data_IF_470271811208
#
_entry.id   IF_470271811208
#
_cell.length_a   1.000
_cell.length_b   1.000
_cell.length_c   1.000
_cell.angle_alpha   90.00
_cell.angle_beta   90.00
_cell.angle_gamma   90.00
#
_symmetry.space_group_name_H-M   'P 1'
#
loop_
_entity.id
_entity.type
_entity.pdbx_description
1 polymer ?
#
# COMPACT_ATOMS: atom_id res chain seq x y z
N UNK A 1 -17.77 11.09 -1.13
CA UNK A 1 -16.63 9.45 -1.70
C UNK A 1 -16.96 8.57 -0.16
N UNK A 2 -16.61 7.54 -0.74
CA UNK A 2 -16.65 6.32 0.16
C UNK A 2 -15.08 5.70 0.56
N UNK A 3 -14.83 5.28 1.36
CA UNK A 3 -13.80 4.59 1.70
C UNK A 3 -13.43 3.65 0.88
N UNK A 4 -12.20 2.81 0.82
CA UNK A 4 -11.60 1.35 0.17
C UNK A 4 -12.51 0.21 1.50
N UNK A 5 -12.17 0.95 2.52
CA UNK A 5 -12.87 0.12 3.72
C UNK A 5 -13.84 -0.36 3.55
N UNK A 6 -14.62 0.97 3.41
CA UNK A 6 -16.71 0.52 3.60
C UNK A 6 -17.21 -0.08 2.45
N UNK A 7 -15.91 0.06 0.86
CA UNK A 7 -16.39 -0.54 -0.31
C UNK A 7 -15.94 -2.10 0.16
N UNK A 8 -14.80 -2.66 0.71
CA UNK A 8 -14.57 -3.74 0.87
C UNK A 8 -16.14 -4.38 1.93
N UNK A 9 -16.12 -3.60 2.99
CA UNK A 9 -17.46 -4.35 3.90
C UNK A 9 -18.51 -4.42 3.52
N UNK A 10 -18.94 -3.83 1.99
CA UNK A 10 -19.90 -3.42 1.22
C UNK A 10 -19.77 -4.65 0.77
N UNK A 11 -19.12 -5.67 0.24
CA UNK A 11 -18.81 -6.82 -0.33
C UNK A 11 -18.34 -6.46 -1.67
N UNK A 12 -17.49 -5.55 -1.71
CA UNK A 12 -16.78 -5.01 -3.37
C UNK A 12 -15.45 -6.30 -3.64
N UNK A 13 -15.36 -6.77 -4.66
CA UNK A 13 -14.31 -7.20 -5.29
C UNK A 13 -13.87 -6.20 -5.84
N UNK A 14 -11.88 -5.71 -5.78
CA UNK A 14 -11.49 -5.25 -6.93
C UNK A 14 -10.88 -5.99 -7.53
N UNK A 15 -10.75 -5.93 -9.20
CA UNK A 15 -9.40 -6.71 -9.80
C UNK A 15 -8.29 -6.29 -9.92
N UNK A 16 -7.54 -7.08 -9.86
CA UNK A 16 -5.68 -6.82 -9.93
C UNK A 16 -5.34 -5.17 -10.70
N UNK A 17 -6.27 -4.97 -11.86
CA UNK A 17 -6.10 -3.61 -12.48
C UNK A 17 -6.48 -2.79 -11.46
N UNK A 18 -7.53 -2.27 -10.85
CA UNK A 18 -7.75 -1.71 -9.95
C UNK A 18 -6.60 -1.28 -8.63
N UNK A 19 -6.71 -2.40 -8.48
CA UNK A 19 -5.55 -2.67 -7.21
C UNK A 19 -3.94 -2.11 -7.27
N UNK A 20 -3.53 -2.88 -8.55
CA UNK A 20 -2.37 -1.86 -9.40
C UNK A 20 -2.25 -0.55 -9.20
N UNK A 21 -3.94 -0.06 -10.10
CA UNK A 21 -3.71 1.16 -9.87
C UNK A 21 -3.52 1.75 -8.75
N UNK A 22 -4.49 1.36 -7.86
CA UNK A 22 -4.39 2.11 -6.23
C UNK A 22 -3.28 2.43 -5.66
N UNK A 23 -2.45 0.80 -5.92
CA UNK A 23 -0.89 0.92 -5.36
C UNK A 23 0.14 1.92 -6.25
N UNK A 24 -0.23 2.52 -7.35
CA UNK A 24 0.63 2.98 -8.30
C UNK A 24 0.78 4.96 -7.37
N UNK A 25 -0.70 5.13 -7.30
CA UNK A 25 -1.79 6.20 -6.66
C UNK A 25 -0.94 6.38 -5.01
N UNK A 26 -0.98 5.34 -4.49
CA UNK A 26 -0.38 5.31 -2.92
C UNK A 26 1.01 5.69 -2.73
N UNK A 27 1.78 4.81 -3.96
CA UNK A 27 3.51 4.63 -4.05
C UNK A 27 3.80 6.24 -4.43
N UNK A 28 3.02 6.96 -5.20
CA UNK A 28 3.28 8.25 -5.67
C UNK A 28 3.59 9.34 -4.17
N UNK A 29 2.32 8.86 -3.66
CA UNK A 29 2.30 9.77 -2.30
C UNK A 29 3.13 9.35 -1.13
N UNK A 30 3.63 8.13 -1.29
CA UNK A 30 4.72 7.85 -0.03
C UNK A 30 6.20 8.13 -0.62
N UNK A 31 6.21 8.47 -1.77
CA UNK A 31 7.31 8.58 -2.30
C UNK A 31 7.46 10.05 -2.56
N UNK A 32 6.49 11.05 -2.46
CA UNK A 32 6.78 12.31 -2.27
C UNK A 32 7.41 12.52 -0.89
N UNK A 33 6.52 11.29 0.30
CA UNK A 33 6.56 12.03 1.62
C UNK A 33 7.83 11.62 2.27
N UNK A 34 8.30 10.46 1.87
CA UNK A 34 9.57 10.06 2.41
C UNK A 34 10.81 11.21 1.34
N UNK A 35 10.23 11.11 0.31
CA UNK A 35 11.44 12.08 -0.56
C UNK A 35 11.50 13.83 0.41
N UNK A 36 10.29 14.06 1.16
CA UNK A 36 10.52 15.25 1.77
C UNK A 36 11.95 15.68 2.93
N UNK A 37 12.15 16.88 3.00
CA UNK A 37 13.04 17.29 4.10
C UNK A 37 12.58 18.27 5.75
N UNK A 38 12.52 17.63 6.41
CA UNK A 38 12.66 15.87 6.79
C UNK A 38 11.68 15.34 6.32
N UNK A 39 11.84 14.45 5.95
CA UNK A 39 10.97 13.01 5.86
C UNK A 39 9.88 12.95 6.50
N UNK A 40 8.36 12.88 5.66
CA UNK A 40 7.38 12.53 6.77
C UNK A 40 6.93 10.89 6.06
N UNK A 41 6.47 10.33 7.55
CA UNK A 41 6.36 8.92 7.63
C UNK A 41 5.11 8.85 8.10
N UNK A 42 3.56 7.51 7.83
CA UNK A 42 2.13 8.21 7.59
C UNK A 42 2.08 7.19 8.72
N UNK A 43 2.15 5.85 8.74
CA UNK A 43 2.67 5.06 9.62
C UNK A 43 0.90 4.14 10.00
N UNK A 44 -0.25 4.83 9.30
CA UNK A 44 -1.41 3.81 9.87
C UNK A 44 -2.03 3.30 7.90
N UNK A 45 -1.68 3.49 6.97
CA UNK A 45 -2.18 3.22 5.73
C UNK A 45 -3.02 1.47 6.15
N UNK A 46 -4.48 2.22 5.83
CA UNK A 46 -5.28 1.04 5.83
C UNK A 46 -6.30 1.32 4.65
N UNK A 47 -7.11 0.72 4.24
CA UNK A 47 -8.11 0.78 3.08
C UNK A 47 -9.41 1.92 4.04
N UNK A 48 -9.66 2.30 5.47
CA UNK A 48 -10.49 2.70 5.75
C UNK A 48 -9.84 4.14 5.66
N UNK A 49 -8.47 4.50 5.31
CA UNK A 49 -7.83 5.89 4.84
C UNK A 49 -7.57 6.02 3.94
N UNK A 50 -8.16 5.48 2.86
CA UNK A 50 -8.10 5.68 1.54
C UNK A 50 -9.50 5.95 0.73
N UNK A 51 -9.62 7.22 0.58
CA UNK A 51 -11.27 7.57 0.30
C UNK A 51 -11.19 7.87 -1.49
N UNK A 52 -12.21 7.28 -2.10
CA UNK A 52 -12.16 6.96 -3.67
C UNK A 52 -13.35 8.16 -4.16
N UNK A 53 -12.95 8.78 -4.64
CA UNK A 53 -13.57 9.96 -5.51
C UNK A 53 -14.04 9.65 -6.83
N UNK A 54 -15.13 10.72 -7.09
CA UNK A 54 -16.01 10.67 -7.84
C UNK A 54 -15.37 10.48 -9.27
N UNK A 55 -14.27 11.25 -9.67
CA UNK A 55 -13.40 10.91 -10.42
C UNK A 55 -12.04 9.80 -10.55
N UNK A 56 -12.61 8.66 -9.79
CA UNK A 56 -12.16 7.30 -9.73
C UNK A 56 -10.23 7.70 -9.37
N UNK A 57 -10.00 8.68 -8.37
CA UNK A 57 -8.24 9.06 -8.08
C UNK A 57 -8.70 8.52 -6.65
N UNK A 58 -7.53 8.08 -5.89
CA UNK A 58 -7.49 8.17 -4.35
C UNK A 58 -7.34 9.28 -3.81
N UNK A 59 -7.54 9.37 -2.67
CA UNK A 59 -7.38 10.60 -1.00
C UNK A 59 -6.93 9.60 -0.47
N UNK A 60 -5.94 10.24 0.21
CA UNK A 60 -5.31 9.50 1.63
C UNK A 60 -5.95 10.55 2.60
N UNK A 61 -6.34 10.23 3.60
CA UNK A 61 -6.86 10.68 4.52
C UNK A 61 -6.81 10.43 5.87
N UNK A 62 -6.48 11.60 6.89
CA UNK A 62 -5.88 11.24 8.37
C UNK A 62 -4.94 11.24 8.68
N UNK A 63 -4.28 12.27 8.29
CA UNK A 63 -2.86 12.45 8.64
C UNK A 63 -2.63 12.63 9.79
N UNK A 64 -3.54 12.37 10.83
CA UNK A 64 -3.32 13.27 12.77
C UNK A 64 -2.18 11.67 12.85
N UNK A 65 -1.67 10.54 12.49
CA UNK A 65 -0.82 10.05 13.05
C UNK A 65 0.23 10.44 12.58
N UNK A 66 0.70 10.86 11.09
CA UNK A 66 2.03 11.41 10.39
C UNK A 66 2.52 11.50 10.88
N UNK A 67 4.14 10.88 11.04
CA UNK A 67 5.42 11.64 11.78
C UNK A 67 6.53 12.27 11.10
N UNK A 68 7.16 13.52 11.34
CA UNK A 68 8.19 13.95 10.98
C UNK A 68 9.70 13.24 11.35
N UNK A 69 10.10 13.05 10.37
CA UNK A 69 11.26 12.15 10.64
C UNK A 69 12.57 12.47 11.50
N UNK A 70 12.89 14.02 11.94
CA UNK A 70 13.27 14.46 12.77
C UNK A 70 12.59 14.60 14.25
N UNK A 71 11.49 14.68 14.38
CA UNK A 71 10.75 15.04 15.63
C UNK A 71 10.46 13.59 16.18
N UNK A 72 10.69 12.73 15.87
CA UNK A 72 10.56 11.35 16.09
C UNK A 72 10.86 10.87 17.92
N UNK A 73 10.31 10.83 18.71
CA UNK A 73 10.87 10.70 20.25
C UNK A 73 9.58 9.64 20.66
N UNK A 74 9.92 8.69 20.95
CA UNK A 74 8.68 7.34 21.53
C UNK A 74 7.56 7.66 21.83
N UNK A 75 6.74 7.75 20.54
CA UNK A 75 5.48 7.94 20.68
C UNK A 75 5.08 6.21 20.86
N UNK A 76 3.90 6.30 21.54
CA UNK A 76 3.12 4.79 21.86
C UNK A 76 2.80 4.35 20.39
N UNK A 77 2.27 2.97 20.16
CA UNK A 77 1.85 2.70 18.92
C UNK A 77 1.03 3.32 18.36
N UNK A 78 1.06 3.33 17.12
CA UNK A 78 -0.03 4.69 16.66
C UNK A 78 -0.85 3.92 15.41
N UNK A 79 -0.24 2.50 14.91
CA UNK A 79 -0.57 1.76 13.85
C UNK A 79 -2.35 1.08 14.09
N UNK A 80 -3.24 1.04 13.50
CA UNK A 80 -4.29 -0.15 13.34
C UNK A 80 -3.49 -1.46 13.39
N UNK A 81 -4.41 -2.12 14.11
CA UNK A 81 -4.62 -3.50 14.38
C UNK A 81 -4.65 -4.57 13.32
N UNK A 82 -3.81 -5.41 13.03
CA UNK A 82 -3.50 -5.65 11.74
C UNK A 82 -3.10 -5.34 10.54
N UNK A 83 -2.91 -4.22 10.31
CA UNK A 83 -2.17 -3.30 9.63
C UNK A 83 -0.80 -3.08 10.09
N UNK A 84 -0.68 -2.76 11.22
CA UNK A 84 0.81 -2.23 12.40
C UNK A 84 2.18 -2.87 11.65
N UNK A 85 2.80 -2.33 11.06
CA UNK A 85 4.23 -2.93 11.12
C UNK A 85 4.72 -3.45 12.73
N UNK A 86 5.41 -4.61 12.67
CA UNK A 86 5.97 -5.27 13.97
C UNK A 86 6.91 -3.97 14.90
N UNK A 87 7.42 -3.28 14.49
CA UNK A 87 8.62 -2.09 14.43
C UNK A 87 7.78 -1.29 15.43
N UNK A 88 6.74 -1.26 14.94
CA UNK A 88 5.45 0.00 15.57
C UNK A 88 4.84 0.21 17.20
N UNK A 89 5.00 -1.25 17.53
CA UNK A 89 4.87 -1.83 18.49
C UNK A 89 5.87 -1.74 19.67
N UNK A 90 7.20 -1.31 19.21
CA UNK A 90 8.29 -0.69 19.65
C UNK A 90 8.25 0.82 19.14
N UNK A 91 7.31 1.41 18.88
CA UNK A 91 7.72 2.57 18.94
C UNK A 91 8.17 2.70 17.77
N UNK A 92 8.68 2.37 16.73
CA UNK A 92 9.41 2.95 15.57
C UNK A 92 8.33 3.33 14.24
N UNK A 93 8.82 4.13 13.64
CA UNK A 93 8.28 4.23 12.83
C UNK A 93 8.95 4.94 11.50
N UNK A 94 9.01 4.49 10.41
CA UNK A 94 10.08 4.87 9.31
C UNK A 94 9.37 4.43 7.64
N UNK A 95 10.43 4.80 6.92
CA UNK A 95 9.39 4.44 5.10
C UNK A 95 9.57 2.78 5.01
N UNK A 96 9.85 1.97 6.16
CA UNK A 96 10.29 0.52 6.03
C UNK A 96 8.84 -0.08 6.53
N UNK A 97 8.04 0.58 7.97
CA UNK A 97 6.73 0.67 8.34
C UNK A 97 6.03 1.09 7.58
N UNK A 98 6.25 2.19 6.51
CA UNK A 98 5.17 2.29 5.25
C UNK A 98 5.05 1.63 4.52
N UNK A 99 6.23 0.46 4.01
CA UNK A 99 6.24 -0.15 3.06
C UNK A 99 5.42 -1.14 3.75
N UNK A 100 5.42 -1.83 4.98
CA UNK A 100 4.84 -3.09 5.25
C UNK A 100 3.49 -2.84 5.61
N UNK A 101 2.58 -1.69 6.02
CA UNK A 101 1.28 -1.25 6.09
C UNK A 101 1.06 -0.80 4.63
N UNK A 102 1.68 -0.58 3.27
CA UNK A 102 1.02 -0.22 2.18
C UNK A 102 1.24 -1.88 1.55
N UNK A 103 2.04 -3.00 2.09
CA UNK A 103 1.54 -4.36 1.42
C UNK A 103 0.40 -4.71 2.05
N UNK A 104 0.42 -4.90 3.55
CA UNK A 104 -0.85 -4.86 4.50
C UNK A 104 -2.58 -4.33 3.32
N UNK A 105 -2.63 -3.21 2.99
CA UNK A 105 -3.28 -2.67 2.60
C UNK A 105 -3.76 -3.00 1.00
N UNK A 106 -2.61 -3.02 0.29
CA UNK A 106 -3.11 -4.16 -1.16
C UNK A 106 -3.20 -5.73 -0.71
N UNK A 107 -2.77 -6.29 -0.01
CA UNK A 107 -3.01 -7.96 0.49
C UNK A 107 -4.85 -7.58 1.28
N UNK A 108 -5.36 -6.81 1.53
CA UNK A 108 -6.62 -6.36 2.21
C UNK A 108 -7.26 -6.29 0.70
N UNK A 109 -7.12 -5.84 0.04
CA UNK A 109 -7.56 -5.36 -1.22
C UNK A 109 -8.07 -6.46 -2.15
N UNK A 110 -7.15 -7.05 -2.43
CA UNK A 110 -7.44 -8.54 -2.55
C UNK A 110 -8.00 -9.86 -2.46
N UNK A 111 -8.25 -9.60 -1.24
CA UNK A 111 -9.66 -10.24 -0.18
C UNK A 111 -9.23 -11.58 -0.19
N UNK A 112 -9.98 -12.63 1.06
CA UNK A 112 -10.15 -13.61 1.29
C UNK A 112 -9.85 -14.80 -0.03
N UNK A 113 -10.51 -14.16 -1.05
CA UNK A 113 -11.17 -15.62 -2.53
C UNK A 113 -10.45 -15.87 -3.49
N UNK A 114 -8.86 -15.07 -3.43
CA UNK A 114 -8.29 -15.33 -4.55
C UNK A 114 -6.95 -15.42 -4.79
N UNK A 115 -7.04 -17.23 -4.00
CA UNK A 115 -5.49 -18.11 -4.24
C UNK A 115 -5.34 -18.31 -6.00
N UNK A 116 -6.51 -18.21 -6.63
CA UNK A 116 -6.46 -17.95 -8.13
C UNK A 116 -5.88 -16.59 -8.47
N UNK A 117 -6.51 -15.52 -7.81
CA UNK A 117 -5.70 -14.36 -8.20
C UNK A 117 -4.38 -14.07 -8.22
N UNK A 118 -3.79 -14.78 -7.17
CA UNK A 118 -2.51 -14.80 -6.76
C UNK A 118 -2.03 -15.96 -7.79
N UNK A 119 -2.14 -16.74 -7.94
CA UNK A 119 -1.60 -17.71 -8.99
C UNK A 119 -1.61 -16.96 -10.24
N UNK A 120 -2.23 -16.22 -11.16
CA UNK A 120 -3.22 -15.65 -12.39
C UNK A 120 -1.80 -14.27 -11.89
N UNK A 121 -1.57 -13.55 -11.13
CA UNK A 121 -0.49 -12.92 -10.89
C UNK A 121 0.66 -12.42 -9.98
N UNK A 122 1.47 -13.79 -10.10
CA UNK A 122 2.67 -14.35 -9.22
C UNK A 122 3.39 -12.90 -8.68
N UNK A 123 3.56 -11.84 -10.01
CA UNK A 123 4.61 -10.27 -9.69
C UNK A 123 3.83 -10.05 -8.60
N UNK A 124 2.80 -9.20 -8.51
CA UNK A 124 1.88 -8.98 -7.22
C UNK A 124 1.97 -9.59 -6.23
N UNK A 125 1.87 -10.57 -5.73
CA UNK A 125 1.89 -11.44 -4.69
C UNK A 125 2.88 -11.17 -4.20
N UNK A 126 4.20 -11.68 -4.88
CA UNK A 126 5.79 -11.56 -4.26
C UNK A 126 5.98 -10.15 -4.27
N UNK A 127 5.44 -9.02 -5.14
CA UNK A 127 5.27 -7.73 -4.66
C UNK A 127 4.91 -7.35 -2.88
N UNK A 128 4.14 -8.32 -2.97
CA UNK A 128 3.02 -7.92 -1.70
C UNK A 128 4.16 -8.53 -0.64
N UNK A 129 4.04 -9.55 -0.50
CA UNK A 129 4.38 -10.56 0.37
C UNK A 129 6.10 -10.10 0.64
N UNK A 130 6.60 -9.42 0.08
CA UNK A 130 8.02 -8.55 0.53
C UNK A 130 7.81 -7.69 1.27
N UNK A 131 6.77 -6.38 0.88
CA UNK A 131 6.27 -5.49 1.38
C UNK A 131 6.05 -6.04 2.84
N UNK A 132 5.51 -7.06 3.41
CA UNK A 132 5.02 -7.52 4.59
C UNK A 132 5.90 -8.54 5.21
N UNK A 133 6.94 -8.60 4.67
CA UNK A 133 8.07 -9.09 5.59
C UNK A 133 8.12 -8.60 6.83
N UNK A 134 8.35 -9.45 8.32
CA UNK A 134 8.37 -9.04 9.41
C UNK A 134 9.67 -8.23 9.64
N UNK A 135 10.10 -9.03 9.27
CA UNK A 135 12.24 -8.62 9.67
C UNK A 135 11.86 -6.70 8.66
N UNK A 136 12.22 -5.69 8.98
CA UNK A 136 12.18 -4.37 8.11
C UNK A 136 13.62 -4.30 6.79
N UNK A 137 14.41 -4.76 7.31
CA UNK A 137 15.80 -5.02 6.26
C UNK A 137 15.16 -6.17 5.35
N UNK A 138 14.56 -6.95 5.13
CA UNK A 138 14.28 -7.66 4.14
C UNK A 138 13.03 -7.46 3.04
N UNK A 139 12.38 -6.27 3.55
CA UNK A 139 10.90 -5.06 3.12
C UNK A 139 12.15 -4.68 1.66
N UNK A 140 11.42 -4.43 0.82
CA UNK A 140 11.70 -3.06 -0.22
C UNK A 140 12.49 -1.95 0.74
N UNK A 141 13.96 -1.37 0.50
CA UNK A 141 13.97 -0.31 1.12
C UNK A 141 13.60 1.31 1.21
N UNK A 142 13.11 1.23 -0.34
CA UNK A 142 12.36 2.78 -0.81
C UNK A 142 10.67 2.25 -1.06
N UNK A 143 10.21 3.69 -0.94
CA UNK A 143 8.89 3.33 -2.29
C UNK A 143 9.17 3.45 -3.42
N UNK A 144 9.94 4.41 -4.10
CA UNK A 144 10.56 4.44 -5.62
C UNK A 144 10.63 2.73 -6.24
N UNK A 145 10.85 1.77 -5.59
CA UNK A 145 11.29 0.24 -5.83
C UNK A 145 9.78 -0.47 -6.01
N UNK A 146 9.31 0.14 -5.12
CA UNK A 146 7.74 -0.47 -5.25
C UNK A 146 6.92 -0.42 -6.28
N UNK A 147 7.17 1.24 -5.94
CA UNK A 147 6.42 1.92 -7.72
C UNK A 147 7.09 1.34 -8.63
N UNK A 148 8.33 1.27 -9.34
CA UNK A 148 8.93 0.47 -10.07
C UNK A 148 8.30 -0.88 -10.64
N UNK A 149 8.46 -1.58 -9.64
CA UNK A 149 7.28 -3.37 -9.41
C UNK A 149 6.16 -2.99 -10.11
N UNK A 150 5.59 -2.37 -9.19
CA UNK A 150 3.78 -1.96 -9.76
C UNK A 150 3.71 -1.59 -11.24
N UNK A 151 4.93 -0.74 -11.62
CA UNK A 151 5.01 0.13 -13.38
C UNK A 151 4.99 -1.14 -14.31
N UNK A 152 5.70 -2.20 -13.70
CA UNK A 152 6.03 -3.10 -14.48
C UNK A 152 4.92 -4.28 -14.40
N UNK A 153 4.26 -4.28 -13.59
CA UNK A 153 3.08 -5.35 -13.85
C UNK A 153 2.05 -4.78 -14.59
N UNK A 154 1.94 -3.21 -14.35
CA UNK A 154 0.38 -2.41 -14.85
C UNK A 154 1.32 -2.82 -16.63
N UNK A 155 1.98 -2.60 -16.86
CA UNK A 155 2.20 -2.62 -18.47
C UNK A 155 1.87 -3.89 -18.88
N UNK A 156 2.46 -4.93 -18.07
CA UNK A 156 2.06 -6.41 -18.80
C UNK A 156 0.83 -7.00 -18.90
N UNK A 157 -0.18 -5.95 -17.76
CA UNK A 157 -1.55 -6.05 -17.85
C UNK A 157 -1.98 -5.23 -19.01
N UNK A 158 -1.27 -4.64 -19.20
CA UNK A 158 -2.06 -3.40 -20.88
C UNK A 158 -1.78 -4.59 -22.32
N UNK A 159 -0.17 -5.20 -22.06
CA UNK A 159 -0.09 -5.58 -23.33
C UNK A 159 -0.94 -7.24 -23.22
N UNK A 160 -1.49 -7.67 -22.08
CA UNK A 160 -1.62 -8.90 -22.43
C UNK A 160 -3.19 -8.70 -22.68
N UNK A 161 -4.04 -7.43 -22.31
CA UNK A 161 -5.50 -6.72 -22.99
C UNK A 161 -5.41 -6.78 -23.87
N UNK A 162 -4.57 -6.08 -24.77
CA UNK A 162 -3.98 -5.66 -26.36
C UNK A 162 -4.18 -6.85 -27.52
N UNK A 163 -3.24 -7.62 -26.23
CA UNK A 163 -3.28 -9.03 -27.42
C UNK A 163 -4.36 -10.08 -27.52
N UNK A 164 -5.50 -9.64 -26.92
CA UNK A 164 -6.81 -10.66 -26.11
C UNK A 164 -7.70 -9.94 -27.28
N UNK A 165 -7.81 -8.88 -27.42
CA UNK A 165 -8.62 -8.05 -28.54
C UNK A 165 -8.31 -8.07 -29.74
N UNK A 166 -7.03 -8.69 -30.10
CA UNK A 166 -6.41 -8.86 -31.58
C UNK A 166 -6.76 -10.27 -31.89
#
# INVERSE_FOLDING_TARGET
GKSLGEYLRGGKHFSINEIVKYGMEISDVFSYFHGRKPPVYYGDLKPDNLMLGENGRLYLIDLGGAVNGYKYHHKVCTGTAGFAAPEQYEGKINAATDIYTFGKTLSALCGKTDCLLFIRNMSLFWLIFRCCMKKPEMRYQNMKTVQKKLSRIQKRQNQSKIKNML
#
